data_IF_850956487138
#
_entry.id   IF_850956487138
#
_cell.length_a   1.000
_cell.length_b   1.000
_cell.length_c   1.000
_cell.angle_alpha   90.00
_cell.angle_beta   90.00
_cell.angle_gamma   90.00
#
_symmetry.space_group_name_H-M   'P 1'
#
loop_
_entity.id
_entity.type
_entity.pdbx_description
1 polymer ?
#
# COMPACT_ATOMS: atom_id res chain seq x y z
N UNK A 1 9.29 68.73 19.31
CA UNK A 1 8.65 68.98 18.56
C UNK A 1 8.32 68.16 17.28
N UNK A 2 8.90 69.33 16.54
CA UNK A 2 9.54 68.78 15.39
C UNK A 2 9.86 67.37 14.67
N UNK A 3 11.32 67.07 15.81
CA UNK A 3 11.95 65.91 15.64
C UNK A 3 11.05 64.62 16.05
N UNK A 4 10.15 64.90 16.89
CA UNK A 4 9.60 63.62 17.32
C UNK A 4 8.22 63.18 16.36
N UNK A 5 7.64 64.54 16.08
CA UNK A 5 6.36 64.08 14.76
C UNK A 5 7.35 63.13 13.50
N UNK A 6 9.04 63.60 12.60
CA UNK A 6 9.06 62.98 11.63
C UNK A 6 9.73 62.19 12.05
N UNK A 7 10.05 61.66 13.58
CA UNK A 7 10.85 60.04 14.15
C UNK A 7 9.39 59.32 13.92
N UNK A 8 7.91 59.69 14.32
CA UNK A 8 6.79 58.89 14.38
C UNK A 8 6.27 59.20 13.34
N UNK A 9 6.41 59.77 11.88
CA UNK A 9 6.27 59.61 10.75
C UNK A 9 7.28 58.49 10.26
N UNK A 10 8.64 58.50 10.42
CA UNK A 10 9.31 57.39 9.99
C UNK A 10 8.92 56.09 10.47
N UNK A 11 8.54 55.87 11.79
CA UNK A 11 8.16 54.74 12.79
C UNK A 11 7.28 54.27 11.54
N UNK A 12 6.25 55.27 11.30
CA UNK A 12 4.63 54.81 11.21
C UNK A 12 4.70 53.88 9.21
N UNK A 13 5.70 54.73 8.68
CA UNK A 13 6.29 54.26 7.59
C UNK A 13 6.81 52.98 7.60
N UNK A 14 7.75 52.49 8.13
CA UNK A 14 8.63 51.23 8.32
C UNK A 14 7.62 50.33 9.08
N UNK A 15 6.52 50.40 9.74
CA UNK A 15 5.81 49.75 10.17
C UNK A 15 5.03 49.56 9.28
N UNK A 16 4.27 50.05 8.54
CA UNK A 16 3.67 50.19 6.91
C UNK A 16 4.00 49.03 5.77
N UNK A 17 5.61 49.11 6.03
CA UNK A 17 5.93 48.33 4.67
C UNK A 17 6.36 47.10 5.57
N UNK A 18 6.67 46.66 7.19
CA UNK A 18 6.33 45.65 7.65
C UNK A 18 5.15 44.97 7.63
N UNK A 19 4.25 45.37 7.83
CA UNK A 19 2.52 45.02 7.57
C UNK A 19 2.50 44.40 6.26
N UNK A 20 2.99 45.14 5.05
CA UNK A 20 2.77 44.63 3.77
C UNK A 20 3.79 43.47 3.16
N UNK A 21 4.89 42.94 3.80
CA UNK A 21 5.53 41.63 3.90
C UNK A 21 4.78 41.02 4.71
N UNK A 22 4.42 41.23 5.68
CA UNK A 22 3.65 40.12 6.19
C UNK A 22 2.25 39.75 5.94
N UNK A 23 1.52 40.75 5.33
CA UNK A 23 0.99 40.53 4.23
C UNK A 23 0.44 39.69 3.28
N UNK A 24 1.70 39.65 2.73
CA UNK A 24 2.75 38.80 1.07
C UNK A 24 2.80 37.64 2.13
N UNK A 25 3.79 37.18 2.87
CA UNK A 25 3.57 36.35 3.64
C UNK A 25 2.52 35.29 4.13
N UNK A 26 1.30 36.31 5.11
CA UNK A 26 0.25 35.62 5.21
C UNK A 26 -0.76 34.58 3.68
N UNK A 27 -0.86 35.53 2.84
CA UNK A 27 -1.28 34.85 1.51
C UNK A 27 -0.32 33.63 0.83
N UNK A 28 0.49 34.06 0.79
CA UNK A 28 1.31 32.50 0.60
C UNK A 28 1.18 31.31 1.10
N UNK A 29 1.03 31.59 2.60
CA UNK A 29 0.87 31.10 3.87
C UNK A 29 -0.63 29.90 3.31
N UNK A 30 -1.76 31.09 3.37
CA UNK A 30 -2.61 30.52 3.23
C UNK A 30 -2.92 29.70 1.59
N UNK A 31 -2.53 30.01 0.80
CA UNK A 31 -1.82 29.38 -0.69
C UNK A 31 -1.80 27.62 0.20
N UNK A 32 -0.33 28.05 0.23
CA UNK A 32 0.11 26.50 0.78
C UNK A 32 -0.66 25.96 1.61
N UNK A 33 -1.53 26.35 2.37
CA UNK A 33 -2.71 25.59 3.02
C UNK A 33 -3.53 25.04 1.95
N UNK A 34 -4.04 25.60 1.38
CA UNK A 34 -4.30 25.45 0.16
C UNK A 34 -4.14 24.27 -0.60
N UNK A 35 -3.47 23.61 -0.91
CA UNK A 35 -2.37 23.12 -1.68
C UNK A 35 -2.28 21.76 -0.62
N UNK A 36 -1.85 21.73 0.62
CA UNK A 36 -1.90 20.80 1.67
C UNK A 36 -3.18 20.32 1.63
N UNK A 37 -4.39 21.13 1.97
CA UNK A 37 -5.80 20.83 1.95
C UNK A 37 -6.13 19.48 1.04
N UNK A 38 -5.62 20.18 -0.47
CA UNK A 38 -6.15 19.32 -1.97
C UNK A 38 -5.52 17.91 -1.96
N UNK A 39 -3.98 18.17 -1.43
CA UNK A 39 -3.31 16.77 -1.27
C UNK A 39 -3.48 15.73 -0.22
N UNK A 40 -3.92 16.27 0.96
CA UNK A 40 -4.91 15.06 2.06
C UNK A 40 -6.06 15.06 1.64
N UNK A 41 -6.76 15.56 0.77
CA UNK A 41 -8.60 14.83 0.09
C UNK A 41 -7.85 13.31 -0.92
N UNK A 42 -6.81 14.25 -1.50
CA UNK A 42 -6.43 12.78 -2.44
C UNK A 42 -5.70 11.86 -1.86
N UNK A 43 -4.87 12.44 -1.18
CA UNK A 43 -4.47 10.87 -0.33
C UNK A 43 -5.48 10.25 0.37
N UNK A 44 -7.02 11.04 1.10
CA UNK A 44 -7.34 10.07 1.75
C UNK A 44 -8.38 9.52 0.57
N UNK A 45 -8.54 9.74 -0.08
CA UNK A 45 -9.46 8.95 -1.59
C UNK A 45 -8.75 7.39 -1.58
N UNK A 46 -7.16 7.83 -1.89
CA UNK A 46 -6.18 7.13 -2.35
C UNK A 46 -6.07 5.43 -0.87
N UNK A 47 -6.12 6.48 -0.36
CA UNK A 47 -6.21 5.39 1.18
C UNK A 47 -7.22 4.37 0.82
N UNK A 48 -8.34 5.24 0.44
CA UNK A 48 -9.78 4.08 0.51
C UNK A 48 -9.65 3.21 -0.06
N UNK A 49 -8.85 3.51 -1.57
CA UNK A 49 -9.06 2.54 -2.67
C UNK A 49 -8.11 1.84 -2.20
N UNK A 50 -7.03 1.64 -1.50
CA UNK A 50 -5.85 0.72 -1.05
C UNK A 50 -6.54 -0.24 0.04
N UNK A 51 -7.51 0.33 0.69
CA UNK A 51 -8.16 -0.40 1.84
C UNK A 51 -9.12 -1.43 0.94
N UNK A 52 -9.97 -0.73 0.02
CA UNK A 52 -11.17 -1.96 -1.00
C UNK A 52 -9.81 -3.10 -1.51
N UNK A 53 -8.35 -2.15 -2.20
CA UNK A 53 -8.10 -3.63 -3.21
C UNK A 53 -7.17 -4.37 -1.76
N UNK A 54 -6.73 -4.14 -0.39
CA UNK A 54 -6.17 -4.95 0.28
C UNK A 54 -7.43 -5.84 0.62
N UNK A 55 -8.72 -5.95 0.99
CA UNK A 55 -9.92 -6.27 0.97
C UNK A 55 -10.28 -7.56 -0.12
N UNK A 56 -10.36 -6.99 -0.58
CA UNK A 56 -10.21 -7.69 -2.62
C UNK A 56 -9.35 -8.96 -2.63
N UNK A 57 -8.01 -8.72 -2.55
CA UNK A 57 -6.88 -9.26 -2.33
C UNK A 57 -7.13 -10.63 -0.89
N UNK A 58 -7.12 -9.97 0.00
CA UNK A 58 -7.92 -11.26 0.90
C UNK A 58 -8.76 -12.64 0.89
N UNK A 59 -9.91 -11.82 -0.03
CA UNK A 59 -10.97 -12.50 -0.65
C UNK A 59 -10.80 -13.76 -1.69
N UNK A 60 -9.81 -13.09 -2.53
CA UNK A 60 -8.92 -13.95 -3.64
C UNK A 60 -8.21 -15.10 -2.79
N UNK A 61 -7.22 -14.36 -2.06
CA UNK A 61 -6.37 -15.23 -1.31
C UNK A 61 -7.16 -16.62 -0.26
N UNK A 62 -8.74 -16.11 0.34
CA UNK A 62 -8.98 -17.44 0.79
C UNK A 62 -9.72 -18.11 -0.31
N UNK A 63 -10.11 -17.76 -1.44
CA UNK A 63 -10.62 -18.26 -2.40
C UNK A 63 -9.93 -19.65 -3.28
N UNK A 64 -8.64 -19.04 -3.15
CA UNK A 64 -7.54 -19.64 -4.03
C UNK A 64 -6.92 -20.66 -2.93
N UNK A 65 -7.04 -20.56 -1.24
CA UNK A 65 -6.85 -21.54 -0.22
C UNK A 65 -7.79 -22.92 -0.52
N UNK A 66 -9.20 -22.62 -0.65
CA UNK A 66 -9.96 -22.70 -0.78
C UNK A 66 -10.21 -24.30 -1.93
N UNK A 67 -9.53 -23.69 -3.27
CA UNK A 67 -9.30 -24.49 -4.50
C UNK A 67 -8.13 -25.09 -4.42
N UNK A 68 -6.87 -24.52 -3.53
CA UNK A 68 -6.60 -25.37 -3.19
C UNK A 68 -6.45 -26.85 -2.65
N UNK A 69 -7.28 -26.60 -1.54
CA UNK A 69 -7.70 -27.51 -0.54
C UNK A 69 -8.66 -28.41 -0.92
N UNK A 70 -9.69 -28.27 -2.35
CA UNK A 70 -10.21 -28.91 -3.36
C UNK A 70 -9.39 -29.77 -4.01
N UNK A 71 -8.34 -29.57 -4.78
CA UNK A 71 -7.53 -30.09 -5.76
C UNK A 71 -7.12 -30.95 -4.23
N UNK A 72 -6.47 -30.78 -3.43
CA UNK A 72 -5.93 -31.92 -2.61
C UNK A 72 -6.85 -32.60 -2.51
N UNK A 73 -7.43 -32.70 -2.04
CA UNK A 73 -8.89 -33.67 -1.83
C UNK A 73 -8.65 -34.96 -3.25
N UNK A 74 -8.95 -34.08 -4.81
CA UNK A 74 -8.35 -34.99 -5.69
C UNK A 74 -7.58 -35.50 -6.36
N UNK A 75 -6.49 -35.24 -5.42
CA UNK A 75 -5.23 -35.70 -5.88
C UNK A 75 -4.78 -36.75 -4.89
N UNK A 76 -5.15 -37.08 -3.46
CA UNK A 76 -5.16 -37.61 -2.22
C UNK A 76 -5.86 -39.20 -2.95
N UNK A 77 -7.43 -38.36 -3.62
CA UNK A 77 -8.37 -39.63 -4.38
C UNK A 77 -7.91 -40.31 -5.53
N UNK A 78 -7.10 -39.57 -6.36
CA UNK A 78 -6.20 -39.99 -7.47
C UNK A 78 -4.98 -41.01 -6.49
N UNK A 79 -3.91 -40.77 -6.04
CA UNK A 79 -2.96 -41.81 -5.02
C UNK A 79 -3.75 -42.97 -4.55
N UNK A 80 -4.92 -42.70 -4.02
CA UNK A 80 -5.55 -44.22 -3.45
C UNK A 80 -5.92 -45.18 -4.38
N UNK A 81 -6.57 -44.84 -5.82
CA UNK A 81 -7.20 -45.15 -6.94
C UNK A 81 -5.73 -45.74 -7.21
N UNK A 82 -4.64 -44.86 -8.12
CA UNK A 82 -3.26 -45.78 -8.12
C UNK A 82 -2.87 -46.99 -7.94
N UNK A 83 -2.85 -46.88 -6.34
CA UNK A 83 -2.77 -47.50 -4.95
C UNK A 83 -3.43 -49.19 -5.45
N UNK A 84 -4.39 -49.13 -5.42
CA UNK A 84 -5.37 -49.87 -5.41
C UNK A 84 -5.21 -50.72 -6.92
N UNK A 85 -5.05 -49.64 -7.91
CA UNK A 85 -4.58 -50.18 -9.13
C UNK A 85 -3.35 -51.50 -9.00
N UNK A 86 -1.98 -50.64 -8.45
CA UNK A 86 -0.89 -51.51 -8.35
C UNK A 86 -1.57 -52.83 -7.13
N UNK A 87 -2.03 -52.77 -6.53
CA UNK A 87 -2.24 -54.00 -5.66
C UNK A 87 -3.00 -54.76 -6.28
N UNK A 88 -4.25 -54.54 -7.18
CA UNK A 88 -4.33 -55.12 -8.33
C UNK A 88 -3.68 -56.03 -9.41
N UNK A 89 -2.87 -55.15 -10.03
CA UNK A 89 -1.38 -55.64 -11.09
C UNK A 89 -0.62 -56.87 -10.23
N UNK A 90 -0.11 -56.34 -9.35
CA UNK A 90 0.39 -57.85 -8.11
C UNK A 90 -0.12 -58.92 -8.10
N UNK A 91 -1.56 -58.68 -8.01
CA UNK A 91 -2.27 -60.05 -7.92
C UNK A 91 -2.50 -60.65 -9.36
N UNK A 92 -2.43 -60.37 -10.74
CA UNK A 92 -2.29 -60.61 -11.81
C UNK A 92 -1.03 -60.86 -12.01
N UNK A 93 -0.28 -60.72 -11.95
CA UNK A 93 1.28 -61.06 -11.70
C UNK A 93 1.81 -62.45 -11.42
N UNK A 94 0.98 -62.43 -10.09
CA UNK A 94 0.92 -63.32 -9.31
C UNK A 94 0.58 -64.95 -10.11
N UNK A 95 -0.86 -64.06 -10.42
CA UNK A 95 -1.71 -65.05 -11.36
C UNK A 95 -0.59 -65.62 -12.78
N UNK A 96 -0.14 -65.17 -13.18
CA UNK A 96 0.25 -65.31 -14.10
C UNK A 96 1.35 -66.62 -14.06
N UNK A 97 2.33 -66.10 -12.61
CA UNK A 97 2.98 -66.50 -12.39
C UNK A 97 3.01 -68.33 -11.95
N UNK A 98 1.63 -68.21 -11.66
CA UNK A 98 1.16 -69.61 -11.25
C UNK A 98 0.55 -70.31 -12.23
N UNK A 99 0.18 -69.48 -13.46
CA UNK A 99 -0.10 -70.26 -14.57
C UNK A 99 0.69 -70.99 -15.07
N UNK A 100 2.06 -70.36 -15.62
CA UNK A 100 2.95 -70.12 -15.91
C UNK A 100 3.56 -71.67 -15.38
N UNK A 101 3.77 -71.83 -13.99
CA UNK A 101 4.20 -72.94 -13.42
C UNK A 101 3.31 -74.19 -13.74
N UNK A 102 1.79 -73.71 -13.57
CA UNK A 102 0.75 -75.05 -13.87
C UNK A 102 1.18 -75.80 -15.45
N UNK A 103 1.13 -74.49 -16.27
CA UNK A 103 1.71 -74.71 -17.61
C UNK A 103 3.19 -75.44 -17.85
N UNK A 104 3.52 -75.26 -17.28
CA UNK A 104 5.33 -76.38 -17.41
C UNK A 104 5.03 -77.42 -16.48
N UNK A 105 4.12 -77.89 -15.37
CA UNK A 105 3.87 -79.07 -15.26
C UNK A 105 2.73 -79.82 -15.93
N UNK A 106 1.98 -78.89 -17.00
CA UNK A 106 1.14 -79.68 -18.07
C UNK A 106 1.87 -80.22 -18.92
N UNK A 107 3.00 -79.33 -19.46
CA UNK A 107 4.39 -79.85 -20.32
C UNK A 107 4.93 -80.85 -20.58
N UNK A 108 5.01 -80.92 -18.65
CA UNK A 108 6.38 -82.30 -18.05
C UNK A 108 5.20 -83.57 -18.29
N UNK A 109 3.67 -83.61 -17.88
CA UNK A 109 3.09 -84.69 -17.65
C UNK A 109 3.03 -85.13 -19.07
N UNK A 110 2.19 -84.03 -19.96
CA UNK A 110 2.73 -84.25 -21.78
C UNK A 110 3.88 -84.80 -22.31
N UNK A 111 4.59 -84.47 -22.03
CA UNK A 111 6.01 -85.31 -22.30
C UNK A 111 6.06 -86.80 -21.68
N UNK A 112 5.54 -86.98 -20.11
CA UNK A 112 5.65 -88.27 -19.86
C UNK A 112 4.44 -89.10 -20.76
N UNK A 113 3.33 -88.89 -20.81
CA UNK A 113 2.25 -89.59 -21.90
C UNK A 113 2.66 -90.08 -23.08
N UNK A 114 3.93 -89.79 -23.96
CA UNK A 114 4.40 -89.92 -24.85
C UNK A 114 3.82 -89.14 -25.81
N UNK A 115 3.56 -90.03 -27.38
CA UNK A 115 2.67 -90.18 -28.50
C UNK A 115 1.40 -89.86 -27.91
N UNK A 116 0.53 -89.90 -27.17
CA UNK A 116 -1.13 -89.80 -26.75
C UNK A 116 -0.90 -88.65 -26.00
N UNK A 117 0.14 -87.17 -25.65
CA UNK A 117 0.16 -86.45 -24.92
C UNK A 117 0.50 -85.23 -26.17
N UNK A 118 0.95 -85.58 -27.03
CA UNK A 118 1.26 -84.64 -27.79
C UNK A 118 0.21 -83.38 -28.36
N UNK A 119 -1.55 -83.36 -28.36
CA UNK A 119 -2.59 -82.10 -28.41
C UNK A 119 -2.40 -81.37 -26.92
N UNK A 120 -2.25 -82.13 -25.42
CA UNK A 120 -1.55 -81.90 -24.57
C UNK A 120 -0.46 -80.49 -24.65
N UNK A 121 0.88 -80.97 -25.04
CA UNK A 121 2.14 -80.29 -25.48
C UNK A 121 1.74 -78.95 -25.49
N UNK A 122 1.04 -79.05 -26.90
CA UNK A 122 0.68 -77.58 -27.69
C UNK A 122 0.11 -76.88 -26.89
N UNK A 123 -1.19 -77.13 -26.25
CA UNK A 123 -2.00 -76.76 -25.52
C UNK A 123 -1.35 -75.69 -24.84
N UNK A 124 -0.59 -77.03 -23.54
CA UNK A 124 0.41 -76.50 -22.48
C UNK A 124 1.68 -75.13 -22.69
N UNK A 125 2.36 -75.48 -23.99
CA UNK A 125 3.25 -74.51 -24.29
C UNK A 125 2.18 -73.28 -24.94
N UNK A 126 1.52 -73.01 -25.40
CA UNK A 126 0.74 -71.79 -25.59
C UNK A 126 0.20 -71.13 -24.17
N UNK A 127 -0.33 -71.55 -23.53
CA UNK A 127 -0.81 -71.43 -21.88
C UNK A 127 0.52 -70.72 -21.41
N UNK A 128 1.59 -71.26 -21.32
CA UNK A 128 3.25 -70.87 -21.37
C UNK A 128 3.63 -69.43 -21.46
N UNK A 129 2.94 -69.51 -23.15
CA UNK A 129 3.60 -68.78 -23.86
C UNK A 129 2.64 -66.95 -23.32
N UNK A 130 1.20 -67.59 -22.96
CA UNK A 130 0.35 -66.44 -22.73
C UNK A 130 0.50 -66.31 -21.53
N UNK A 131 0.95 -66.44 -20.39
CA UNK A 131 1.38 -66.41 -19.13
C UNK A 131 2.67 -65.57 -18.99
N UNK A 132 3.31 -65.57 -19.81
CA UNK A 132 4.61 -65.11 -20.17
C UNK A 132 4.64 -63.58 -20.51
N UNK A 133 3.51 -63.35 -21.48
CA UNK A 133 2.96 -62.08 -22.19
C UNK A 133 2.17 -61.35 -20.78
N UNK A 134 1.08 -61.92 -20.22
CA UNK A 134 0.55 -61.66 -19.36
C UNK A 134 1.47 -61.07 -18.01
N UNK A 135 2.36 -61.81 -17.93
CA UNK A 135 3.54 -61.47 -16.74
C UNK A 135 4.68 -59.96 -17.30
N UNK A 136 4.44 -60.39 -18.54
CA UNK A 136 5.43 -58.91 -18.99
C UNK A 136 4.45 -57.70 -19.13
N UNK A 137 3.49 -57.75 -19.53
CA UNK A 137 2.14 -56.63 -19.50
C UNK A 137 2.05 -55.72 -18.08
N UNK A 138 1.90 -57.01 -16.86
CA UNK A 138 1.51 -56.26 -15.96
C UNK A 138 3.00 -56.08 -14.83
N UNK A 139 4.32 -56.37 -16.08
CA UNK A 139 5.94 -54.98 -15.60
C UNK A 139 5.42 -54.07 -15.83
N UNK A 140 5.41 -53.83 -17.17
CA UNK A 140 4.80 -52.58 -18.11
C UNK A 140 3.82 -51.56 -17.14
N UNK A 141 2.90 -52.26 -16.64
CA UNK A 141 1.81 -51.20 -16.26
C UNK A 141 2.39 -50.90 -14.94
N UNK A 142 3.13 -52.13 -14.17
CA UNK A 142 3.57 -51.78 -12.65
C UNK A 142 4.54 -50.31 -13.06
N UNK A 143 5.15 -50.28 -13.90
CA UNK A 143 5.87 -49.17 -13.90
C UNK A 143 5.15 -48.01 -14.23
N UNK A 144 4.38 -48.12 -15.08
CA UNK A 144 3.28 -46.83 -15.22
C UNK A 144 2.95 -46.17 -14.04
N UNK A 145 2.09 -47.36 -13.29
CA UNK A 145 1.84 -46.84 -11.85
C UNK A 145 2.64 -46.47 -10.91
N UNK A 146 3.50 -46.46 -10.70
CA UNK A 146 4.72 -46.12 -9.72
C UNK A 146 5.54 -44.50 -10.24
N UNK A 147 5.53 -44.23 -12.24
CA UNK A 147 5.32 -42.81 -12.48
C UNK A 147 4.03 -42.24 -11.60
N UNK A 148 2.75 -42.86 -12.45
CA UNK A 148 1.42 -42.15 -11.49
C UNK A 148 2.11 -41.78 -10.20
N UNK A 149 2.54 -42.49 -9.36
CA UNK A 149 1.96 -42.42 -7.89
C UNK A 149 3.84 -41.73 -7.31
N UNK A 150 4.57 -41.54 -8.03
CA UNK A 150 5.80 -40.26 -7.95
C UNK A 150 5.06 -38.88 -8.56
N UNK A 151 4.32 -38.63 -9.42
CA UNK A 151 3.73 -37.55 -10.37
C UNK A 151 2.79 -37.04 -9.41
N UNK A 152 2.14 -38.42 -8.87
CA UNK A 152 1.07 -37.32 -7.91
C UNK A 152 1.33 -37.39 -6.12
N UNK A 153 2.57 -37.65 -5.91
CA UNK A 153 3.30 -37.57 -4.75
C UNK A 153 4.03 -35.76 -4.68
N UNK A 154 4.81 -35.71 -5.98
CA UNK A 154 5.25 -34.14 -6.13
C UNK A 154 3.81 -33.16 -6.47
N UNK A 155 2.75 -33.49 -6.86
CA UNK A 155 1.73 -32.59 -7.28
C UNK A 155 1.16 -32.66 -5.85
N UNK A 156 1.04 -33.20 -4.39
CA UNK A 156 0.74 -32.89 -3.48
C UNK A 156 1.62 -31.72 -2.87
N UNK A 157 2.91 -32.15 -3.01
CA UNK A 157 3.95 -31.25 -2.36
C UNK A 157 4.12 -29.46 -2.70
N UNK A 158 3.52 -30.24 -4.01
CA UNK A 158 3.19 -28.68 -4.65
C UNK A 158 1.94 -27.83 -4.29
N UNK A 159 0.83 -28.78 -3.94
CA UNK A 159 -0.01 -28.01 -3.29
C UNK A 159 -0.01 -27.78 -2.00
N UNK A 160 0.70 -28.52 -1.62
CA UNK A 160 1.20 -27.79 0.22
C UNK A 160 1.67 -26.37 0.03
N UNK A 161 2.70 -26.22 -0.58
CA UNK A 161 3.58 -25.24 -0.69
C UNK A 161 3.09 -24.05 -1.42
N UNK A 162 1.75 -24.23 -2.24
CA UNK A 162 0.96 -23.33 -2.22
C UNK A 162 0.08 -22.79 -1.34
N UNK A 163 -0.75 -23.49 -1.00
CA UNK A 163 -1.31 -23.37 0.61
C UNK A 163 -0.32 -22.87 1.39
N UNK A 164 1.02 -22.36 1.88
CA UNK A 164 1.86 -21.61 2.86
C UNK A 164 2.33 -20.54 1.90
N UNK A 165 2.11 -20.44 0.82
CA UNK A 165 2.21 -18.90 0.56
C UNK A 165 0.67 -18.41 0.07
N UNK A 166 -0.47 -18.59 -0.04
CA UNK A 166 -1.55 -18.21 0.22
C UNK A 166 -1.60 -17.83 1.47
N UNK A 167 -1.18 -18.32 2.55
CA UNK A 167 -1.35 -18.55 4.04
C UNK A 167 -0.36 -16.98 4.57
N UNK A 168 0.77 -16.64 3.84
CA UNK A 168 1.48 -15.86 3.95
C UNK A 168 0.76 -14.62 3.09
N UNK A 169 0.34 -14.35 1.95
CA UNK A 169 -0.43 -13.70 1.13
C UNK A 169 -1.66 -13.16 2.15
N UNK A 170 -2.12 -13.60 2.87
CA UNK A 170 -3.77 -13.14 4.25
C UNK A 170 -2.62 -12.84 5.62
N UNK A 171 -1.25 -13.03 5.57
CA UNK A 171 -0.72 -12.41 6.70
C UNK A 171 -0.35 -11.07 6.19
N UNK A 172 0.38 -10.93 4.83
CA UNK A 172 0.53 -9.59 4.74
C UNK A 172 -0.36 -8.46 4.17
N UNK A 173 -1.58 -9.19 3.60
CA UNK A 173 -3.06 -8.50 3.44
C UNK A 173 -3.65 -7.63 5.11
N UNK A 174 -3.39 -8.72 5.85
CA UNK A 174 -3.64 -8.39 7.43
C UNK A 174 -2.52 -7.13 7.60
N UNK A 175 -1.65 -7.09 7.61
CA UNK A 175 -0.49 -6.09 8.05
C UNK A 175 -0.78 -5.03 6.89
N UNK A 176 -0.83 -5.15 5.63
CA UNK A 176 -1.37 -3.57 5.13
C UNK A 176 -2.68 -3.22 5.37
N UNK A 177 -3.55 -3.99 5.79
CA UNK A 177 -5.06 -3.79 6.13
C UNK A 177 -4.89 -2.30 7.33
N UNK A 178 -3.85 -3.20 8.39
CA UNK A 178 -3.70 -2.39 10.01
C UNK A 178 -2.64 -1.09 9.77
N UNK A 179 -2.16 -1.12 8.29
CA UNK A 179 -1.18 0.57 8.29
C UNK A 179 -1.87 1.27 7.26
N UNK A 180 -3.14 0.60 6.67
CA UNK A 180 -3.94 1.71 5.88
C UNK A 180 -5.33 1.96 6.72
N UNK A 181 -5.39 1.67 7.75
CA UNK A 181 -6.38 2.50 8.88
C UNK A 181 -5.32 3.74 9.90
N UNK A 182 -4.10 2.90 10.11
CA UNK A 182 -3.13 3.65 10.73
C UNK A 182 -3.05 5.06 9.74
N UNK A 183 -2.59 5.33 8.34
CA UNK A 183 -2.85 6.05 7.72
C UNK A 183 -3.88 6.78 7.66
N UNK A 184 -5.05 6.14 7.64
CA UNK A 184 -5.95 7.07 7.58
C UNK A 184 -6.74 8.04 8.82
N UNK A 185 -6.19 7.52 10.01
CA UNK A 185 -6.05 8.56 11.16
C UNK A 185 -5.26 9.52 10.94
N UNK A 186 -3.99 8.88 10.79
CA UNK A 186 -2.60 10.44 10.48
C UNK A 186 -3.32 11.39 9.17
N UNK A 187 -4.02 10.59 8.47
CA UNK A 187 -4.70 12.11 6.83
C UNK A 187 -5.61 12.76 7.49
N UNK A 188 -6.57 12.12 8.59
CA UNK A 188 -7.72 13.33 9.77
C UNK A 188 -7.03 13.70 10.24
N UNK A 189 -5.87 13.46 11.15
CA UNK A 189 -5.62 14.52 11.83
C UNK A 189 -4.50 15.61 10.99
N UNK A 190 -4.16 15.42 9.89
CA UNK A 190 -2.97 16.41 9.03
C UNK A 190 -4.64 17.37 8.80
N UNK A 191 -5.55 16.64 8.16
CA UNK A 191 -6.50 17.77 7.47
C UNK A 191 -6.81 18.83 8.63
N UNK A 192 -7.50 18.21 9.90
CA UNK A 192 -7.77 19.06 10.99
C UNK A 192 -6.85 20.09 11.35
N UNK A 193 -5.34 19.95 10.98
CA UNK A 193 -4.05 20.72 11.36
C UNK A 193 -4.42 22.06 10.55
N UNK A 194 -4.66 21.63 9.15
CA UNK A 194 -4.44 22.07 7.74
C UNK A 194 -5.63 23.21 8.03
N UNK A 195 -6.90 22.49 8.24
CA UNK A 195 -7.66 23.35 8.78
C UNK A 195 -7.84 25.01 9.89
N UNK A 196 -7.30 24.59 10.74
CA UNK A 196 -6.86 25.45 12.16
C UNK A 196 -5.43 26.02 11.21
N UNK A 197 -4.49 25.90 10.17
CA UNK A 197 -3.74 26.29 9.97
C UNK A 197 -4.44 27.55 8.86
N UNK A 198 -5.15 27.28 8.10
CA UNK A 198 -6.14 28.14 7.32
C UNK A 198 -6.98 29.25 8.33
N UNK A 199 -7.42 28.79 9.24
CA UNK A 199 -8.09 29.59 10.52
C UNK A 199 -7.03 30.44 10.86
N UNK A 200 -5.73 30.63 11.15
CA UNK A 200 -4.54 31.09 11.50
C UNK A 200 -4.23 31.58 10.98
N UNK A 201 -4.19 31.60 9.49
CA UNK A 201 -3.42 32.77 8.57
C UNK A 201 -4.64 33.66 8.29
N UNK A 202 -5.89 33.45 8.30
CA UNK A 202 -7.18 34.20 8.51
C UNK A 202 -7.25 35.02 9.73
N UNK A 203 -6.64 34.88 10.73
CA UNK A 203 -6.57 35.44 11.69
C UNK A 203 -5.48 36.67 11.68
N UNK A 204 -3.97 36.17 11.05
CA UNK A 204 -2.85 36.83 11.08
C UNK A 204 -3.62 37.95 10.06
N UNK A 205 -4.04 37.75 8.72
CA UNK A 205 -4.62 38.40 7.80
C UNK A 205 -5.05 40.07 8.23
N UNK A 206 -6.16 39.31 9.22
CA UNK A 206 -7.43 40.51 9.54
C UNK A 206 -6.36 41.41 10.87
N UNK A 207 -5.47 41.10 11.73
CA UNK A 207 -4.32 41.35 12.69
C UNK A 207 -3.25 42.67 11.69
N UNK A 208 -2.96 42.12 10.48
CA UNK A 208 -1.66 42.93 9.75
C UNK A 208 -2.88 44.13 9.02
N UNK A 209 -3.98 44.10 8.39
CA UNK A 209 -4.67 44.77 8.11
C UNK A 209 -5.07 46.17 9.04
N UNK A 210 -5.82 45.58 10.52
CA UNK A 210 -5.78 46.82 11.64
C UNK A 210 -4.09 47.29 11.99
N UNK A 211 -3.23 46.52 12.01
CA UNK A 211 -1.80 46.91 12.19
C UNK A 211 -1.30 48.17 10.75
N UNK A 212 -1.63 48.14 9.65
CA UNK A 212 -1.37 48.81 8.45
C UNK A 212 -2.67 50.24 8.68
N UNK A 213 -3.29 50.04 9.22
CA UNK A 213 -4.40 51.14 9.42
C UNK A 213 -4.03 51.85 10.95
N UNK A 214 -3.73 51.09 11.89
CA UNK A 214 -2.98 51.86 12.95
C UNK A 214 -1.44 53.11 12.65
N UNK A 215 -0.97 52.11 11.35
CA UNK A 215 0.49 52.50 11.16
C UNK A 215 0.19 54.20 10.47
N UNK A 216 -0.81 53.88 9.60
CA UNK A 216 -1.66 55.03 8.71
C UNK A 216 -1.80 56.21 9.56
N UNK A 217 -2.74 55.96 10.32
CA UNK A 217 -2.81 56.72 11.41
C UNK A 217 -2.45 57.77 12.27
N UNK A 218 -1.81 56.66 12.80
CA UNK A 218 -0.09 57.24 13.60
C UNK A 218 0.56 58.30 12.30
N UNK A 219 0.96 58.02 10.75
CA UNK A 219 1.85 59.19 10.44
C UNK A 219 0.92 59.96 9.62
N UNK A 220 -0.33 60.06 10.12
CA UNK A 220 -1.46 61.46 9.88
C UNK A 220 -1.15 62.28 10.70
N UNK A 221 -1.68 61.39 12.23
CA UNK A 221 -1.36 62.26 12.98
C UNK A 221 0.42 63.24 13.22
N UNK A 222 0.95 62.36 12.80
CA UNK A 222 2.44 63.06 13.11
C UNK A 222 2.88 64.28 12.11
N UNK A 223 1.78 63.91 10.66
CA UNK A 223 2.27 64.80 10.03
C UNK A 223 1.39 66.44 10.44
N UNK A 224 0.29 66.14 11.02
CA UNK A 224 -0.65 67.30 11.49
C UNK A 224 0.55 68.25 12.58
N UNK A 225 1.07 67.05 13.74
CA UNK A 225 1.81 67.78 14.69
C UNK A 225 3.21 68.44 14.26
N UNK A 226 3.72 67.62 13.12
CA UNK A 226 4.53 68.47 12.55
C UNK A 226 4.40 69.89 12.05
N UNK A 227 3.07 69.63 11.50
CA UNK A 227 2.73 71.55 10.62
C UNK A 227 2.07 72.02 11.76
N UNK A 228 1.58 71.85 12.81
CA UNK A 228 1.09 72.63 13.95
C UNK A 228 2.48 73.38 15.02
N UNK A 229 2.99 72.49 14.91
CA UNK A 229 4.55 72.94 15.56
C UNK A 229 5.43 73.78 15.16
N UNK A 230 5.42 73.12 13.33
CA UNK A 230 6.09 74.43 12.44
C UNK A 230 5.53 75.80 12.63
N UNK A 231 4.09 75.99 12.79
CA UNK A 231 3.22 77.14 13.14
C UNK A 231 3.70 78.09 13.90
N UNK A 232 3.86 77.03 15.29
CA UNK A 232 4.20 77.82 16.49
C UNK A 232 5.18 78.35 16.30
N UNK A 233 6.46 77.44 15.53
CA UNK A 233 7.84 77.97 15.64
C UNK A 233 7.85 79.44 14.98
N UNK A 234 7.11 79.60 13.54
CA UNK A 234 7.42 80.67 12.85
C UNK A 234 6.51 81.97 13.68
N UNK A 235 5.25 81.32 14.51
CA UNK A 235 4.21 82.37 15.70
C UNK A 235 5.18 82.84 16.50
N UNK A 236 6.04 81.87 16.77
CA UNK A 236 7.23 82.33 18.06
C UNK A 236 8.59 83.66 17.81
N UNK A 237 8.70 83.34 16.30
CA UNK A 237 9.51 83.78 15.29
C UNK A 237 9.05 84.87 15.40
N UNK A 238 8.08 85.92 15.28
CA UNK A 238 7.25 86.77 14.46
C UNK A 238 7.41 87.35 16.14
N UNK A 239 6.94 86.62 16.95
CA UNK A 239 6.75 87.30 18.24
C UNK A 239 7.87 87.99 19.15
N UNK A 240 9.23 87.38 18.44
CA UNK A 240 10.50 87.71 18.99
C UNK A 240 10.80 88.86 18.22
N UNK A 241 10.31 88.64 16.82
CA UNK A 241 11.24 89.98 16.19
C UNK A 241 10.19 91.33 16.75
N UNK A 242 8.83 91.00 16.86
CA UNK A 242 7.88 91.96 17.04
C UNK A 242 8.37 92.79 18.74
N UNK A 243 8.76 92.07 19.31
CA UNK A 243 9.53 92.11 21.05
C UNK A 243 10.76 93.01 20.95
N UNK A 244 11.67 92.33 19.91
CA UNK A 244 13.24 92.82 20.00
C UNK A 244 12.93 94.57 19.58
N UNK A 245 11.94 94.52 18.30
CA UNK A 245 11.58 95.40 17.81
C UNK A 245 10.79 97.04 18.90
N UNK A 246 10.33 96.63 19.91
CA UNK A 246 9.49 96.82 20.21
C UNK A 246 10.45 97.59 21.81
N UNK A 247 11.43 96.80 21.76
CA UNK A 247 12.53 96.99 22.72
C UNK A 247 13.82 97.94 22.18
N UNK A 248 13.61 97.68 20.97
CA UNK A 248 14.68 98.53 20.07
C UNK A 248 14.03 100.18 20.02
N UNK A 249 12.43 100.38 19.76
CA UNK A 249 11.97 101.41 19.62
C UNK A 249 11.92 102.34 21.03
N UNK A 250 12.10 101.49 22.08
CA UNK A 250 12.14 101.87 23.79
C UNK A 250 13.60 102.63 23.54
N UNK A 251 14.29 102.06 23.44
CA UNK A 251 16.20 102.05 23.85
C UNK A 251 16.37 103.55 23.29
N UNK A 252 15.44 103.62 21.74
CA UNK A 252 15.59 105.38 21.26
C UNK A 252 14.92 106.40 21.08
N UNK A 253 13.97 105.97 22.23
CA UNK A 253 13.61 107.32 22.97
C UNK A 253 14.08 107.73 24.31
#
# INVERSE_FOLDING_TARGET
>A
MQTISATMSSSSEETARKAAAAATASTQASSSVGTVASATEELTASIGEIGKQVTRSAAIAEKAADEARRTNVVVDGLAAGTQKIGEVVTLIQSIASQTNLLALNATIEAARAGEHGRGFAVVASEVKALANQTAKATEEISAQIQDIQTATGEAVTAIQAFVGTIAEINEISGAIASAVDQQNGATREIAGSVQQAAIGTGDVKENIDGVTQAANQTGLAASKLLEASSGLSSQSEKLKIEVDGFLGSIRAA
#
